data_IF_768896656127
#
_entry.id   IF_768896656127
#
_cell.length_a   1.000
_cell.length_b   1.000
_cell.length_c   1.000
_cell.angle_alpha   90.00
_cell.angle_beta   90.00
_cell.angle_gamma   90.00
#
_symmetry.space_group_name_H-M   'P 1'
#
loop_
_entity.id
_entity.type
_entity.pdbx_description
1 polymer ?
#
# COMPACT_ATOMS: atom_id res chain seq x y z
N UNK A 1 -74.08 30.71 14.53
CA UNK A 1 -73.45 29.63 15.69
C UNK A 1 -72.18 28.96 14.74
N UNK A 2 -71.60 29.16 14.43
CA UNK A 2 -70.73 28.72 13.29
C UNK A 2 -69.22 28.47 14.17
N UNK A 3 -68.79 26.87 14.43
CA UNK A 3 -67.74 26.29 14.87
C UNK A 3 -66.74 26.56 13.95
N UNK A 4 -65.32 27.42 13.71
CA UNK A 4 -64.26 26.85 13.49
C UNK A 4 -63.32 25.61 13.90
N UNK A 5 -63.05 25.16 12.92
CA UNK A 5 -62.16 23.74 12.83
C UNK A 5 -60.62 24.33 12.76
N UNK A 6 -60.02 24.39 13.57
CA UNK A 6 -58.59 24.77 13.42
C UNK A 6 -57.88 23.05 13.04
N UNK A 7 -57.62 23.23 11.73
CA UNK A 7 -56.28 21.88 11.43
C UNK A 7 -54.79 21.93 12.27
N UNK A 8 -54.84 20.63 13.36
CA UNK A 8 -53.30 20.69 13.62
C UNK A 8 -52.19 20.20 13.01
N UNK A 9 -51.24 20.68 12.66
CA UNK A 9 -50.07 20.84 11.57
C UNK A 9 -49.25 19.73 12.55
N UNK A 10 -49.06 18.45 12.38
CA UNK A 10 -48.54 17.64 13.03
C UNK A 10 -46.96 17.92 12.24
N UNK A 11 -45.80 18.63 12.48
CA UNK A 11 -44.36 18.72 11.99
C UNK A 11 -43.89 17.57 12.44
N UNK A 12 -43.82 16.72 11.62
CA UNK A 12 -42.75 15.73 11.33
C UNK A 12 -41.24 16.09 11.30
N UNK A 13 -40.65 15.95 12.63
CA UNK A 13 -39.24 16.06 12.98
C UNK A 13 -38.13 14.98 11.90
N UNK A 14 -37.59 15.09 11.05
CA UNK A 14 -36.95 13.95 10.60
C UNK A 14 -35.68 14.27 11.28
N UNK A 15 -35.10 13.62 11.96
CA UNK A 15 -33.83 13.27 12.66
C UNK A 15 -32.85 12.63 11.64
N UNK A 16 -32.41 13.00 11.14
CA UNK A 16 -31.04 12.32 10.19
C UNK A 16 -30.18 11.81 10.87
N UNK A 17 -29.85 10.80 11.19
CA UNK A 17 -28.88 9.93 11.75
C UNK A 17 -27.60 9.97 10.79
N UNK A 18 -26.68 11.04 10.99
CA UNK A 18 -25.50 11.07 10.52
C UNK A 18 -25.08 10.24 11.13
N UNK A 19 -24.31 8.45 10.29
CA UNK A 19 -23.79 7.42 10.61
C UNK A 19 -22.39 8.10 10.86
N UNK A 20 -21.61 8.17 11.53
CA UNK A 20 -20.36 8.38 11.81
C UNK A 20 -19.88 7.78 10.43
N UNK A 21 -18.69 8.71 9.71
CA UNK A 21 -17.98 8.25 8.50
C UNK A 21 -16.69 7.63 9.72
N UNK A 22 -16.39 6.04 9.95
CA UNK A 22 -15.27 5.74 10.10
C UNK A 22 -13.84 6.01 9.97
N UNK A 23 -13.36 7.04 10.22
CA UNK A 23 -11.84 7.58 10.22
C UNK A 23 -11.36 6.03 9.90
N UNK A 24 -10.51 5.95 8.70
CA UNK A 24 -9.46 4.88 8.51
C UNK A 24 -8.42 4.91 9.38
N UNK A 25 -8.43 4.09 10.45
CA UNK A 25 -7.68 3.90 11.72
C UNK A 25 -6.33 3.16 11.12
N UNK A 26 -5.32 3.67 10.64
CA UNK A 26 -4.08 2.88 10.39
C UNK A 26 -3.72 2.43 11.51
N UNK A 27 -3.22 0.95 11.68
CA UNK A 27 -2.57 0.65 12.60
C UNK A 27 -1.24 -0.21 12.02
N UNK A 28 -0.39 -0.45 13.01
CA UNK A 28 0.78 -0.82 12.85
C UNK A 28 1.03 -2.20 13.06
N UNK A 29 1.36 -2.81 12.16
CA UNK A 29 1.57 -4.29 11.68
C UNK A 29 2.72 -4.68 12.19
N UNK A 30 3.29 -5.47 13.04
CA UNK A 30 4.80 -6.49 13.41
C UNK A 30 4.81 -7.87 12.77
N UNK A 31 5.86 -7.82 11.91
CA UNK A 31 6.00 -9.45 11.17
C UNK A 31 7.14 -9.50 11.38
N UNK A 32 7.52 -9.78 12.76
CA UNK A 32 9.13 -10.42 13.47
C UNK A 32 9.41 -11.38 12.16
N UNK A 33 8.89 -12.45 12.21
CA UNK A 33 9.46 -13.47 10.91
C UNK A 33 9.87 -13.04 9.69
N UNK A 34 8.98 -11.91 9.42
CA UNK A 34 10.10 -11.26 8.24
C UNK A 34 10.50 -10.17 7.90
N UNK A 35 10.96 -9.86 9.22
CA UNK A 35 11.83 -9.02 10.06
C UNK A 35 11.67 -7.32 9.27
N UNK A 36 10.18 -7.06 9.51
CA UNK A 36 9.71 -5.44 9.11
C UNK A 36 8.23 -5.44 10.13
N UNK A 37 8.17 -3.72 10.24
CA UNK A 37 6.94 -3.48 10.52
C UNK A 37 5.96 -2.15 9.44
N UNK A 38 5.00 -2.01 9.70
CA UNK A 38 4.25 -1.39 8.81
C UNK A 38 2.83 -0.59 9.26
N UNK A 39 2.50 0.22 8.61
CA UNK A 39 1.05 0.42 8.82
C UNK A 39 -0.04 0.09 7.55
N UNK A 40 -0.80 -0.58 8.16
CA UNK A 40 -2.10 -0.93 7.12
C UNK A 40 -3.54 0.45 7.69
N UNK A 41 -4.77 0.12 6.47
CA UNK A 41 -5.73 0.74 6.87
C UNK A 41 -6.79 -0.04 7.25
N UNK A 42 -6.07 -1.90 7.39
CA UNK A 42 -6.97 -2.87 7.38
C UNK A 42 -5.98 -3.90 8.14
N UNK A 43 -6.48 -5.22 8.69
CA UNK A 43 -5.93 -6.60 8.24
C UNK A 43 -5.55 -6.97 7.16
N UNK A 44 -4.42 -7.05 7.10
CA UNK A 44 -3.50 -7.35 5.42
C UNK A 44 -4.15 -9.30 5.51
N UNK A 45 -4.38 -9.37 3.63
CA UNK A 45 -4.38 -11.25 3.52
C UNK A 45 -2.87 -11.24 3.38
N UNK A 46 -2.74 -12.18 3.90
CA UNK A 46 -1.57 -12.88 3.87
C UNK A 46 -1.06 -13.78 2.64
N UNK A 47 0.18 -14.04 2.16
CA UNK A 47 -0.06 -14.94 1.00
C UNK A 47 0.92 -15.40 0.81
N UNK A 48 1.59 -16.92 0.63
CA UNK A 48 2.76 -17.35 0.22
C UNK A 48 2.93 -17.28 -1.85
N UNK A 49 3.93 -16.78 -2.27
CA UNK A 49 3.47 -16.95 -3.54
C UNK A 49 5.23 -17.07 -4.27
N UNK A 50 5.44 -17.45 -5.70
CA UNK A 50 6.70 -17.18 -5.92
C UNK A 50 6.79 -15.53 -6.23
N UNK A 51 8.47 -14.88 -6.45
CA UNK A 51 8.41 -14.23 -7.04
C UNK A 51 9.46 -14.29 -8.15
N UNK A 52 9.54 -13.60 -9.51
CA UNK A 52 10.51 -13.84 -10.31
C UNK A 52 11.49 -12.94 -10.03
N UNK A 53 13.12 -13.74 -9.44
CA UNK A 53 14.44 -13.20 -8.95
C UNK A 53 15.40 -12.93 -10.16
N UNK A 54 14.55 -12.70 -11.24
CA UNK A 54 15.72 -12.61 -12.69
C UNK A 54 16.22 -13.89 -13.01
N UNK A 55 17.23 -13.66 -14.50
CA UNK A 55 17.76 -14.61 -14.95
C UNK A 55 16.60 -16.29 -15.24
N UNK A 56 15.41 -15.91 -15.21
CA UNK A 56 14.26 -17.21 -15.20
C UNK A 56 14.04 -18.23 -14.06
N UNK A 57 14.79 -17.46 -12.58
CA UNK A 57 14.37 -18.04 -11.47
C UNK A 57 13.40 -17.52 -10.67
N UNK A 58 12.99 -17.94 -9.92
CA UNK A 58 11.97 -17.69 -9.00
C UNK A 58 12.51 -18.19 -7.57
N UNK A 59 11.80 -17.29 -6.24
CA UNK A 59 12.31 -17.30 -4.96
C UNK A 59 11.35 -17.41 -4.64
N UNK A 60 10.67 -17.76 -2.93
CA UNK A 60 9.53 -17.87 -2.10
C UNK A 60 9.28 -16.61 -1.95
N UNK A 61 8.14 -15.79 -2.27
CA UNK A 61 7.78 -14.92 -1.43
C UNK A 61 6.43 -14.58 -0.50
N UNK A 62 6.13 -13.88 0.47
CA UNK A 62 5.37 -13.74 1.12
C UNK A 62 4.61 -12.28 1.05
N UNK A 63 3.48 -12.29 0.47
CA UNK A 63 2.19 -10.70 0.13
C UNK A 63 1.77 -10.82 1.08
N UNK A 64 1.38 -9.01 1.68
CA UNK A 64 1.00 -8.83 2.64
C UNK A 64 -0.27 -7.72 1.88
N UNK A 65 -1.54 -8.01 1.66
CA UNK A 65 -2.20 -7.28 0.72
C UNK A 65 -3.43 -6.58 1.54
N UNK A 66 -3.51 -5.29 1.52
CA UNK A 66 -4.90 -4.87 1.58
C UNK A 66 -5.86 -4.00 0.72
N UNK A 67 -7.14 -4.65 0.25
CA UNK A 67 -7.46 -4.30 -1.38
C UNK A 67 -8.55 -3.84 -0.75
N UNK A 68 -8.68 -1.92 -1.08
CA UNK A 68 -10.09 -0.87 -0.97
C UNK A 68 -10.50 -0.81 -2.61
N UNK A 69 -11.76 -0.01 -2.64
CA UNK A 69 -12.25 -0.13 -3.64
C UNK A 69 -11.61 0.62 -4.54
N UNK A 70 -10.77 1.49 -4.34
CA UNK A 70 -10.01 2.65 -5.02
C UNK A 70 -8.33 2.65 -4.74
N UNK A 71 -8.21 1.75 -3.44
CA UNK A 71 -6.83 1.81 -2.87
C UNK A 71 -5.90 0.29 -2.95
N UNK A 72 -5.36 0.14 -3.40
CA UNK A 72 -4.57 -1.14 -3.12
C UNK A 72 -2.55 -0.83 -2.24
N UNK A 73 -2.41 -1.78 -1.44
CA UNK A 73 -1.44 -1.35 -0.67
C UNK A 73 -0.61 -2.83 -0.08
N UNK A 74 0.11 -2.83 -0.18
CA UNK A 74 0.73 -4.36 -0.60
C UNK A 74 2.53 -4.25 -0.12
N UNK A 75 2.86 -5.55 0.98
CA UNK A 75 4.37 -4.89 1.06
C UNK A 75 4.65 -7.05 0.62
N UNK A 76 5.80 -7.29 -0.65
CA UNK A 76 6.05 -8.53 -0.67
C UNK A 76 7.36 -8.58 -0.37
N UNK A 77 7.73 -9.57 0.61
CA UNK A 77 8.94 -10.14 1.15
C UNK A 77 9.50 -11.19 0.27
N UNK A 78 10.69 -11.10 -0.52
CA UNK A 78 10.84 -12.09 -1.20
C UNK A 78 12.48 -12.43 -0.52
N UNK A 79 12.49 -14.05 -0.28
CA UNK A 79 13.91 -14.79 0.03
C UNK A 79 14.63 -14.56 -0.64
N UNK A 80 15.77 -14.43 -0.38
CA UNK A 80 17.18 -14.26 -1.40
C UNK A 80 18.21 -15.13 -0.97
N UNK A 81 17.75 -15.95 -0.03
CA UNK A 81 18.67 -16.32 0.77
C UNK A 81 19.75 -17.39 0.03
N UNK A 82 18.87 -18.61 -0.72
CA UNK A 82 19.81 -19.05 -1.44
C UNK A 82 20.23 -19.08 -3.34
N UNK A 83 20.03 -17.73 -3.18
CA UNK A 83 20.44 -17.27 -4.91
C UNK A 83 22.03 -16.78 -4.59
N UNK A 84 22.81 -16.25 -3.56
CA UNK A 84 24.08 -15.31 -3.61
C UNK A 84 23.62 -14.42 -4.70
N UNK A 85 22.74 -13.52 -4.64
CA UNK A 85 22.77 -12.35 -5.13
C UNK A 85 23.16 -11.32 -4.45
N UNK A 86 24.07 -10.20 -4.50
CA UNK A 86 23.84 -9.41 -3.77
C UNK A 86 22.74 -7.64 -3.72
N UNK A 87 22.82 -7.01 -2.54
CA UNK A 87 21.14 -6.38 -2.70
C UNK A 87 21.04 -5.46 -3.96
N UNK A 88 22.30 -5.09 -4.54
CA UNK A 88 22.14 -4.19 -5.62
C UNK A 88 22.05 -4.13 -6.73
N UNK A 89 21.88 -5.64 -7.25
CA UNK A 89 21.52 -6.60 -8.12
C UNK A 89 20.11 -7.22 -8.18
N UNK A 90 19.61 -7.44 -7.36
CA UNK A 90 18.07 -7.51 -6.38
C UNK A 90 17.45 -6.26 -6.60
N UNK A 91 17.98 -4.83 -6.26
CA UNK A 91 17.26 -3.67 -6.09
C UNK A 91 17.08 -4.11 -7.66
N UNK A 92 17.84 -3.57 -8.24
CA UNK A 92 17.83 -2.73 -9.47
C UNK A 92 17.04 -3.94 -10.56
N UNK A 93 16.86 -5.19 -10.22
CA UNK A 93 15.74 -6.17 -11.28
C UNK A 93 14.19 -5.50 -10.53
N UNK A 94 14.67 -5.63 -9.46
CA UNK A 94 12.99 -5.38 -8.69
C UNK A 94 12.43 -3.72 -9.58
N UNK A 95 13.58 -2.82 -9.49
CA UNK A 95 13.68 -1.57 -10.29
C UNK A 95 12.73 -1.61 -11.32
N UNK A 96 13.68 -2.68 -12.24
CA UNK A 96 13.31 -2.93 -13.97
C UNK A 96 11.87 -3.26 -13.88
N UNK A 97 11.19 -4.11 -13.18
CA UNK A 97 10.39 -5.19 -13.12
C UNK A 97 9.02 -3.68 -12.87
N UNK A 98 9.62 -2.53 -11.92
CA UNK A 98 8.29 -1.47 -11.10
C UNK A 98 8.18 -0.75 -12.62
N UNK A 99 9.55 -0.75 -13.25
CA UNK A 99 9.48 0.54 -14.69
C UNK A 99 8.87 0.09 -15.85
N UNK A 100 8.54 -1.41 -15.71
CA UNK A 100 7.56 -2.36 -16.98
C UNK A 100 6.46 -2.07 -16.47
N UNK A 101 5.78 -1.50 -15.66
CA UNK A 101 4.73 -1.56 -14.72
C UNK A 101 3.64 -0.09 -15.23
N UNK A 102 4.78 0.90 -15.74
CA UNK A 102 4.31 2.38 -16.20
C UNK A 102 5.28 3.16 -15.90
N UNK A 103 4.70 4.75 -16.40
CA UNK A 103 5.53 5.71 -16.90
C UNK A 103 6.42 6.18 -14.84
N UNK A 104 7.82 6.07 -14.79
CA UNK A 104 8.32 6.78 -13.96
C UNK A 104 8.22 7.92 -13.90
N UNK A 105 7.74 8.82 -12.36
CA UNK A 105 7.92 10.31 -12.56
C UNK A 105 9.11 10.41 -11.69
N UNK A 106 9.41 9.68 -10.64
CA UNK A 106 10.38 10.11 -9.63
C UNK A 106 10.85 8.48 -9.40
N UNK A 107 12.57 8.48 -9.08
CA UNK A 107 13.16 7.14 -8.73
C UNK A 107 14.14 7.99 -8.47
N UNK A 108 14.56 7.39 -6.53
CA UNK A 108 15.58 8.30 -6.50
C UNK A 108 15.86 7.58 -5.07
N UNK A 109 17.31 7.59 -4.47
CA UNK A 109 17.90 6.66 -3.46
C UNK A 109 17.05 7.03 -2.28
N UNK A 110 16.53 5.69 -1.39
CA UNK A 110 15.84 6.04 -0.12
C UNK A 110 16.47 5.39 0.97
N UNK A 111 16.44 5.71 2.38
CA UNK A 111 17.31 5.10 3.34
C UNK A 111 16.21 4.90 4.74
N UNK A 112 16.18 3.85 5.43
CA UNK A 112 15.29 3.35 6.47
C UNK A 112 16.42 2.90 7.30
N UNK A 113 16.77 3.90 8.42
CA UNK A 113 17.72 3.57 9.46
C UNK A 113 18.81 3.97 8.63
N UNK A 114 19.80 2.52 8.21
CA UNK A 114 21.05 2.17 7.64
C UNK A 114 20.72 1.48 6.05
N UNK A 115 19.37 0.90 6.46
CA UNK A 115 19.74 0.16 5.20
C UNK A 115 19.01 0.97 4.18
N UNK A 116 20.05 0.87 2.53
CA UNK A 116 19.59 1.89 1.62
C UNK A 116 18.48 1.05 0.79
N UNK A 117 17.94 1.95 -0.21
CA UNK A 117 17.00 1.15 -0.72
C UNK A 117 16.84 2.43 -2.39
N UNK A 118 15.62 1.91 -2.67
CA UNK A 118 14.72 2.81 -3.81
C UNK A 118 13.49 3.36 -3.53
N UNK A 119 13.12 4.71 -3.96
CA UNK A 119 11.84 5.02 -4.05
C UNK A 119 11.44 5.23 -5.01
N UNK A 120 10.19 5.19 -5.76
CA UNK A 120 9.66 5.11 -6.96
C UNK A 120 7.97 5.81 -6.79
N UNK A 121 7.65 6.58 -6.90
CA UNK A 121 6.48 7.20 -7.99
C UNK A 121 6.29 6.43 -9.34
N UNK A 122 5.00 6.44 -10.08
CA UNK A 122 4.79 5.70 -11.16
C UNK A 122 3.25 5.51 -11.11
N UNK A 123 2.89 6.63 -13.00
CA UNK A 123 1.77 6.02 -13.15
C UNK A 123 1.94 4.66 -14.27
N UNK A 124 0.78 4.36 -13.88
CA UNK A 124 0.59 2.82 -14.38
C UNK A 124 -0.08 3.14 -15.57
N UNK A 125 -0.20 1.74 -16.55
CA UNK A 125 -0.38 1.82 -17.74
C UNK A 125 -2.41 1.86 -17.92
N UNK A 126 -2.88 1.32 -16.49
CA UNK A 126 -4.00 1.27 -16.34
C UNK A 126 -4.28 3.02 -15.46
N UNK A 127 -3.39 4.04 -15.59
CA UNK A 127 -3.90 5.20 -15.02
C UNK A 127 -3.79 5.33 -13.27
N UNK A 128 -3.23 3.89 -12.85
CA UNK A 128 -3.40 4.21 -11.46
C UNK A 128 -1.63 5.03 -11.06
N UNK A 129 -2.03 5.66 -9.61
CA UNK A 129 -0.76 6.12 -9.31
C UNK A 129 -0.04 5.33 -8.41
N UNK A 130 1.18 4.90 -8.08
CA UNK A 130 1.94 4.19 -7.16
C UNK A 130 2.98 4.63 -6.84
N UNK A 131 3.22 4.73 -5.06
CA UNK A 131 4.48 4.90 -4.49
C UNK A 131 4.84 3.60 -3.99
N UNK A 132 5.74 3.45 -4.76
CA UNK A 132 6.30 2.39 -4.28
C UNK A 132 8.30 2.17 -3.70
N UNK A 133 8.46 1.81 -2.23
CA UNK A 133 9.93 1.36 -1.73
C UNK A 133 10.35 0.31 -2.10
N UNK A 134 11.95 0.00 -2.34
CA UNK A 134 12.32 -1.41 -2.46
C UNK A 134 13.98 -1.31 -1.46
N UNK A 135 13.68 -2.18 -0.88
CA UNK A 135 14.64 -2.53 -0.15
C UNK A 135 15.27 -3.82 0.18
N UNK A 136 16.70 -3.82 0.25
CA UNK A 136 17.23 -5.37 1.02
C UNK A 136 18.00 -5.83 1.61
N UNK A 137 17.51 -6.48 2.77
CA UNK A 137 17.89 -6.61 4.11
C UNK A 137 18.09 -7.93 4.59
N UNK A 138 18.80 -8.31 5.11
CA UNK A 138 19.34 -9.23 5.47
C UNK A 138 18.90 -10.77 4.29
N UNK A 139 19.24 -10.47 3.08
CA UNK A 139 19.00 -11.55 1.58
C UNK A 139 17.12 -11.28 1.76
N UNK A 140 17.08 -10.50 2.30
CA UNK A 140 15.38 -10.79 1.83
C UNK A 140 15.24 -8.97 1.12
N UNK A 141 14.13 -9.46 -0.22
CA UNK A 141 13.68 -8.19 -1.18
C UNK A 141 12.39 -7.66 -0.65
N UNK A 142 12.78 -6.54 -0.11
CA UNK A 142 11.38 -5.91 0.33
C UNK A 142 10.53 -5.06 -0.86
N UNK A 143 8.93 -5.33 -1.83
CA UNK A 143 8.67 -4.56 -2.19
C UNK A 143 7.58 -3.49 -1.89
N UNK A 144 7.32 -2.61 -1.22
CA UNK A 144 6.31 -1.89 -1.08
C UNK A 144 5.68 -0.94 -1.86
N UNK A 145 4.49 -1.10 -1.85
CA UNK A 145 3.47 -0.28 -3.00
C UNK A 145 2.29 -0.21 -2.44
N UNK A 146 1.92 0.85 -2.10
CA UNK A 146 0.41 1.92 -2.08
C UNK A 146 0.24 2.28 -3.51
N UNK A 147 -1.10 2.43 -3.62
CA UNK A 147 -1.23 2.21 -4.97
C UNK A 147 -2.84 3.08 -4.93
N UNK A 148 -3.24 4.41 -5.55
CA UNK A 148 -4.65 4.71 -5.71
C UNK A 148 -4.87 4.22 -7.00
N UNK A 149 -5.94 4.13 -7.29
CA UNK A 149 -6.28 3.44 -8.57
C UNK A 149 -7.09 3.99 -9.33
N UNK A 150 -7.32 4.49 -10.52
CA UNK A 150 -8.15 5.22 -11.28
C UNK A 150 -9.15 5.32 -11.71
N UNK A 151 -9.60 4.52 -11.12
CA UNK A 151 -11.38 4.81 -10.13
C UNK A 151 -11.58 5.31 -9.10
N UNK A 152 -10.57 6.21 -8.74
CA UNK A 152 -10.36 7.31 -7.70
C UNK A 152 -10.70 8.29 -7.69
N UNK A 153 -12.16 8.96 -7.17
CA UNK A 153 -11.86 10.95 -7.69
C UNK A 153 -10.60 11.41 -6.47
N UNK A 154 -10.30 10.65 -5.50
CA UNK A 154 -9.03 11.61 -5.28
C UNK A 154 -7.60 10.97 -5.28
N UNK A 155 -7.19 10.88 -6.68
CA UNK A 155 -5.76 10.78 -7.25
C UNK A 155 -4.95 11.36 -6.79
N UNK A 156 -4.92 12.57 -5.56
CA UNK A 156 -3.95 13.22 -5.22
C UNK A 156 -3.85 12.73 -3.90
N UNK A 157 -4.43 11.48 -3.39
CA UNK A 157 -4.62 11.09 -1.85
C UNK A 157 -2.86 11.29 -1.38
N UNK A 158 -2.78 11.20 -0.18
CA UNK A 158 -1.22 11.00 0.17
C UNK A 158 -1.31 9.53 0.87
N UNK A 159 -2.37 8.45 0.37
CA UNK A 159 -2.17 7.48 1.24
C UNK A 159 -1.55 6.46 0.87
N UNK A 160 -0.86 6.36 -0.63
CA UNK A 160 0.11 5.60 -0.61
C UNK A 160 1.46 5.72 -0.21
N UNK A 161 1.89 7.39 -0.36
CA UNK A 161 3.27 7.72 -0.12
C UNK A 161 3.18 7.53 1.44
N UNK A 162 1.80 8.04 2.67
CA UNK A 162 2.12 7.22 3.71
C UNK A 162 2.28 5.74 4.06
N UNK A 163 1.41 5.03 3.58
CA UNK A 163 1.79 3.41 3.35
C UNK A 163 3.07 3.17 3.39
N UNK A 164 3.82 3.74 2.23
CA UNK A 164 5.15 3.38 1.62
C UNK A 164 6.26 3.84 2.93
N UNK A 165 5.48 4.97 3.44
CA UNK A 165 7.30 5.62 4.18
C UNK A 165 6.56 5.06 5.95
N UNK A 166 5.45 4.24 5.92
CA UNK A 166 5.33 3.56 7.64
C UNK A 166 6.04 2.31 7.81
N UNK A 167 6.52 1.84 6.30
CA UNK A 167 7.50 0.71 6.73
C UNK A 167 9.14 1.15 7.59
N UNK A 168 9.12 0.21 8.81
CA UNK A 168 10.25 0.15 9.33
C UNK A 168 11.40 -1.31 9.53
N UNK A 169 12.05 -1.43 10.01
CA UNK A 169 12.96 -2.78 9.53
C UNK A 169 13.40 -2.58 11.45
N UNK A 170 13.41 -3.25 12.65
CA UNK A 170 14.07 -3.55 13.58
C UNK A 170 15.24 -3.78 13.81
N UNK A 171 15.51 -3.20 14.58
CA UNK A 171 17.41 -2.07 15.38
C UNK A 171 18.03 -3.10 15.75
#
# INVERSE_FOLDING_TARGET
MTRMRDPLILSLLSVMLAAPVAAQSWQEYEYPESGFSIAFPAPPVVKSEPYAAGSGKTVSATSYTVRQPTRLYSVTVADFSNMGIDGDTAIAHAVDQVQAQGKVRVDVEARINRQYGRELSIVGNDDSHSAVAIFFVDNKLYLVEGSVLATSADMQSGDAARFQQSLRFPR
#
